data_IF_831133464059
#
_entry.id   IF_831133464059
#
_cell.length_a   1.000
_cell.length_b   1.000
_cell.length_c   1.000
_cell.angle_alpha   90.00
_cell.angle_beta   90.00
_cell.angle_gamma   90.00
#
_symmetry.space_group_name_H-M   'P 1'
#
loop_
_entity.id
_entity.type
_entity.pdbx_description
1 polymer ?
#
# COMPACT_ATOMS: atom_id res chain seq x y z
N UNK A 1 10.18 28.46 9.36
CA UNK A 1 8.77 28.21 9.46
C UNK A 1 8.89 26.23 8.94
N UNK A 2 8.62 25.24 10.08
CA UNK A 2 9.05 23.97 10.04
C UNK A 2 7.76 23.42 9.23
N UNK A 3 7.37 22.65 8.20
CA UNK A 3 6.35 22.22 7.37
C UNK A 3 6.59 20.32 8.14
N UNK A 4 5.38 19.91 8.38
CA UNK A 4 5.56 18.45 8.30
C UNK A 4 5.40 17.78 6.87
N UNK A 5 6.50 17.10 6.63
CA UNK A 5 6.83 16.29 5.12
C UNK A 5 6.62 14.95 4.88
N UNK A 6 5.86 15.03 4.17
CA UNK A 6 5.00 13.42 3.60
C UNK A 6 5.84 13.28 2.94
N UNK A 7 6.00 12.02 2.51
CA UNK A 7 5.87 10.40 1.16
C UNK A 7 4.81 10.25 0.68
N UNK A 8 4.98 10.09 -0.61
CA UNK A 8 3.54 9.32 -1.11
C UNK A 8 4.29 8.17 -2.18
N UNK A 9 4.14 6.70 -1.68
CA UNK A 9 4.27 5.63 -2.49
C UNK A 9 3.04 5.39 -3.47
N UNK A 10 3.56 4.83 -4.28
CA UNK A 10 2.52 4.09 -5.44
C UNK A 10 3.00 2.95 -5.62
N UNK A 11 2.12 1.85 -5.70
CA UNK A 11 2.34 0.60 -5.62
C UNK A 11 1.42 0.07 -6.19
N UNK A 12 1.88 -1.05 -6.50
CA UNK A 12 1.45 -2.37 -7.63
C UNK A 12 1.06 -3.24 -6.55
N UNK A 13 -0.34 -3.92 -6.49
CA UNK A 13 -0.83 -5.21 -5.84
C UNK A 13 -1.03 -6.45 -6.50
N UNK A 14 0.15 -7.29 -6.94
CA UNK A 14 -0.01 -8.48 -6.91
C UNK A 14 -0.64 -9.47 -6.31
N UNK A 15 -1.91 -10.04 -6.96
CA UNK A 15 -2.85 -11.48 -6.21
C UNK A 15 -2.01 -12.58 -6.84
N UNK A 16 -1.78 -13.50 -6.41
CA UNK A 16 -1.35 -14.55 -6.40
C UNK A 16 -2.57 -15.72 -6.71
N UNK A 17 -3.11 -15.83 -7.91
CA UNK A 17 -4.36 -16.66 -8.41
C UNK A 17 -3.97 -17.99 -8.09
N UNK A 18 -2.91 -18.51 -7.99
CA UNK A 18 -2.19 -19.81 -8.23
C UNK A 18 -2.36 -20.65 -7.01
N UNK A 19 -2.71 -19.90 -5.30
CA UNK A 19 -2.87 -20.51 -4.27
C UNK A 19 -4.04 -20.57 -4.20
N UNK A 20 -5.09 -21.07 -5.02
CA UNK A 20 -6.39 -21.79 -5.05
C UNK A 20 -6.83 -22.49 -3.48
N UNK A 21 -7.16 -21.80 -2.37
CA UNK A 21 -8.16 -21.58 -2.37
C UNK A 21 -9.61 -21.48 -2.76
N UNK A 22 -10.26 -22.30 -3.42
CA UNK A 22 -11.37 -22.07 -4.46
C UNK A 22 -12.50 -21.17 -3.00
N UNK A 23 -13.56 -21.02 -4.18
CA UNK A 23 -14.93 -20.38 -3.96
C UNK A 23 -14.75 -19.48 -2.70
N UNK A 24 -14.39 -18.21 -2.55
CA UNK A 24 -14.51 -17.51 -1.81
C UNK A 24 -14.44 -15.76 -2.86
N UNK A 25 -15.69 -15.93 -2.25
CA UNK A 25 -15.36 -14.33 -3.27
C UNK A 25 -14.46 -12.93 -3.43
N UNK A 26 -14.01 -12.78 -4.59
CA UNK A 26 -13.16 -12.24 -4.53
C UNK A 26 -12.87 -10.38 -3.52
N UNK A 27 -12.43 -11.09 -2.66
CA UNK A 27 -12.34 -9.62 -1.96
C UNK A 27 -11.99 -8.56 -2.40
N UNK A 28 -12.88 -8.19 -2.46
CA UNK A 28 -12.85 -6.39 -3.36
C UNK A 28 -11.67 -5.85 -2.47
N UNK A 29 -10.28 -5.22 -3.22
CA UNK A 29 -9.46 -5.08 -2.83
C UNK A 29 -9.84 -3.45 -2.37
N UNK A 30 -10.08 -3.16 -1.25
CA UNK A 30 -10.97 -2.13 -1.13
C UNK A 30 -9.69 -1.34 -0.01
N UNK A 31 -9.90 -0.20 0.12
CA UNK A 31 -8.96 0.65 0.88
C UNK A 31 -8.87 0.50 1.91
N UNK A 32 -10.39 -0.51 2.64
CA UNK A 32 -9.89 -0.44 3.83
C UNK A 32 -8.83 -1.76 4.37
N UNK A 33 -9.22 -2.52 3.49
CA UNK A 33 -8.72 -4.25 3.75
C UNK A 33 -7.32 -4.01 3.43
N UNK A 34 -6.67 -3.06 2.54
CA UNK A 34 -5.69 -2.29 2.34
C UNK A 34 -4.87 -1.88 3.68
N UNK A 35 -5.33 -1.05 4.04
CA UNK A 35 -5.32 -0.11 5.28
C UNK A 35 -4.72 -1.04 6.68
N UNK A 36 -6.06 -1.97 6.66
CA UNK A 36 -5.81 -3.08 7.93
C UNK A 36 -4.81 -3.71 7.56
N UNK A 37 -4.46 -4.58 6.65
CA UNK A 37 -3.34 -5.57 6.00
C UNK A 37 -2.07 -4.76 6.23
N UNK A 38 -1.49 -3.81 6.00
CA UNK A 38 -0.52 -2.74 6.76
C UNK A 38 -0.31 -2.77 7.77
N UNK A 39 -1.38 -1.88 8.31
CA UNK A 39 -1.30 -2.24 9.78
C UNK A 39 -0.77 -3.28 10.95
N UNK A 40 -1.59 -4.50 10.08
CA UNK A 40 -1.46 -5.83 11.03
C UNK A 40 0.30 -6.00 10.94
N UNK A 41 0.54 -6.22 9.62
CA UNK A 41 1.84 -6.30 9.27
C UNK A 41 2.97 -4.85 10.34
N UNK A 42 2.88 -3.98 9.95
CA UNK A 42 3.52 -2.55 10.71
C UNK A 42 3.59 -3.39 12.45
N UNK A 43 2.25 -3.90 13.28
CA UNK A 43 2.12 -4.44 14.63
C UNK A 43 3.14 -5.91 14.27
N UNK A 44 3.20 -6.48 13.86
CA UNK A 44 3.54 -7.77 13.85
C UNK A 44 4.91 -7.36 13.21
N UNK A 45 5.72 -7.17 12.79
CA UNK A 45 7.19 -6.38 12.32
C UNK A 45 7.96 -5.18 13.29
N UNK A 46 7.57 -4.98 13.70
CA UNK A 46 7.78 -3.40 14.57
C UNK A 46 6.87 -2.75 15.76
N UNK A 47 5.87 -4.09 16.07
CA UNK A 47 5.42 -3.83 17.35
C UNK A 47 4.42 -2.54 17.80
N UNK A 48 3.65 -2.39 18.48
CA UNK A 48 3.12 -1.33 18.61
C UNK A 48 3.80 0.25 19.45
N UNK A 49 5.11 0.07 18.89
CA UNK A 49 5.73 1.59 19.09
C UNK A 49 5.46 2.05 17.92
N UNK A 50 5.61 1.03 16.73
CA UNK A 50 6.02 0.81 15.49
C UNK A 50 4.56 1.62 14.39
N UNK A 51 3.47 0.97 15.66
CA UNK A 51 2.36 0.78 14.99
C UNK A 51 1.86 2.62 15.33
N UNK A 52 1.87 3.01 16.35
CA UNK A 52 1.58 4.30 16.79
C UNK A 52 2.45 4.90 16.04
N UNK A 53 3.55 5.24 16.36
CA UNK A 53 4.32 5.90 15.35
C UNK A 53 4.19 6.21 13.88
N UNK A 54 3.48 5.39 13.61
CA UNK A 54 3.36 5.46 11.99
C UNK A 54 1.55 5.95 11.87
N UNK A 55 0.65 5.41 12.94
CA UNK A 55 -0.78 5.76 12.76
C UNK A 55 -1.24 7.04 12.48
N UNK A 56 -0.49 8.26 12.45
CA UNK A 56 -0.62 9.54 12.74
C UNK A 56 -0.74 10.01 10.86
N UNK A 57 0.27 9.13 10.37
CA UNK A 57 0.55 10.13 9.26
C UNK A 57 0.44 9.01 8.19
N UNK A 58 0.44 7.44 7.89
CA UNK A 58 -0.21 6.41 7.52
C UNK A 58 -1.14 7.11 7.02
N UNK A 59 -1.63 6.83 5.57
CA UNK A 59 -3.11 6.43 5.10
C UNK A 59 -3.06 6.24 3.59
N UNK A 60 -3.53 4.88 3.64
CA UNK A 60 -3.85 4.45 2.25
C UNK A 60 -5.12 6.13 1.32
N UNK A 61 -4.44 6.63 0.30
CA UNK A 61 -5.53 7.57 -0.37
C UNK A 61 -5.78 6.91 -1.52
N UNK A 62 -5.61 6.18 -2.05
CA UNK A 62 -6.40 5.86 -3.48
C UNK A 62 -6.08 4.26 -3.53
N UNK A 63 -6.86 3.20 -4.12
CA UNK A 63 -6.84 1.64 -4.34
C UNK A 63 -7.92 1.65 -5.69
N UNK A 64 -7.40 1.00 -6.80
CA UNK A 64 -7.92 1.03 -7.67
C UNK A 64 -8.20 -0.75 -7.72
N UNK A 65 -9.57 -1.29 -7.37
CA UNK A 65 -9.56 -2.72 -7.37
C UNK A 65 -9.61 -3.59 -8.71
N UNK A 66 -9.33 -2.60 -10.08
CA UNK A 66 -9.34 -3.27 -11.32
C UNK A 66 -7.89 -3.28 -11.46
N UNK A 67 -7.25 -1.93 -11.82
CA UNK A 67 -5.67 -2.08 -12.11
C UNK A 67 -4.99 -2.45 -10.93
N UNK A 68 -5.40 -2.76 -9.67
CA UNK A 68 -4.27 -3.21 -8.34
C UNK A 68 -4.09 -2.18 -8.18
N UNK A 69 -3.50 -0.95 -8.47
CA UNK A 69 -2.67 0.24 -7.97
C UNK A 69 -3.20 0.72 -6.80
N UNK A 70 -2.53 0.99 -5.80
CA UNK A 70 -2.50 1.78 -4.37
C UNK A 70 -1.36 3.07 -4.33
N UNK A 71 -2.01 4.26 -3.64
CA UNK A 71 -1.14 5.25 -3.09
C UNK A 71 -1.07 5.06 -1.59
N UNK A 72 -0.28 4.86 -1.15
CA UNK A 72 0.25 4.86 0.39
C UNK A 72 0.78 6.49 0.89
N UNK A 73 0.67 7.00 1.77
CA UNK A 73 0.76 8.31 2.59
C UNK A 73 1.62 7.70 3.26
N UNK A 74 2.74 8.34 4.12
CA UNK A 74 3.55 7.95 5.24
C UNK A 74 4.30 9.29 5.42
N UNK A 75 4.86 9.45 6.83
CA UNK A 75 5.70 10.66 7.07
C UNK A 75 6.87 10.65 5.96
N UNK A 76 7.89 11.67 6.29
CA UNK A 76 9.37 11.64 6.13
C UNK A 76 10.03 10.34 6.64
N UNK A 77 9.90 10.50 7.80
CA UNK A 77 10.94 9.99 8.67
C UNK A 77 10.40 8.16 8.63
N UNK A 78 9.21 7.78 8.62
CA UNK A 78 8.72 6.68 9.07
C UNK A 78 8.44 5.89 7.54
N UNK A 79 8.67 6.47 6.21
CA UNK A 79 8.68 5.85 5.26
C UNK A 79 9.14 4.37 4.82
N UNK A 80 10.46 4.66 5.20
CA UNK A 80 11.50 3.14 5.30
C UNK A 80 10.53 2.54 6.21
N UNK A 81 9.82 2.67 7.08
CA UNK A 81 9.70 1.00 8.03
C UNK A 81 8.31 0.73 7.69
N UNK A 82 7.10 1.57 6.91
CA UNK A 82 6.10 1.49 6.55
C UNK A 82 6.45 0.53 4.99
N UNK A 83 7.39 1.15 4.11
CA UNK A 83 7.93 0.76 2.84
C UNK A 83 8.32 -1.37 3.44
N UNK A 84 8.92 -1.99 4.20
CA UNK A 84 9.25 -2.52 5.12
C UNK A 84 8.36 -3.60 5.09
N UNK A 85 7.04 -2.68 6.01
CA UNK A 85 6.17 -3.60 6.18
C UNK A 85 4.96 -3.98 5.21
N UNK A 86 4.94 -2.90 4.30
CA UNK A 86 4.42 -3.53 3.27
C UNK A 86 4.86 -4.70 2.54
N UNK A 87 6.38 -4.79 2.12
CA UNK A 87 6.83 -5.97 1.86
C UNK A 87 6.95 -6.70 2.23
N UNK A 88 6.74 -7.19 3.34
CA UNK A 88 6.47 -8.31 4.48
C UNK A 88 4.79 -8.77 4.52
N UNK A 89 3.95 -7.92 3.73
CA UNK A 89 2.55 -8.49 3.80
C UNK A 89 2.52 -9.48 2.81
N UNK A 90 1.62 -10.68 3.53
CA UNK A 90 2.35 -11.74 2.80
C UNK A 90 0.43 -11.90 2.28
N UNK A 91 -0.81 -11.65 2.68
CA UNK A 91 -1.72 -11.87 2.20
C UNK A 91 -3.01 -10.54 2.84
N UNK A 92 -3.86 -10.25 2.13
CA UNK A 92 -5.37 -9.25 2.33
C UNK A 92 -5.97 -10.50 2.70
N UNK A 93 -6.74 -10.60 4.01
CA UNK A 93 -8.00 -11.73 4.43
C UNK A 93 -7.50 -12.94 4.29
N UNK A 94 -7.80 -13.69 3.28
CA UNK A 94 -8.00 -15.03 2.19
C UNK A 94 -6.96 -14.97 1.32
N UNK A 95 -7.03 -14.14 0.37
CA UNK A 95 -6.38 -13.58 -0.69
C UNK A 95 -4.64 -13.42 -0.79
N UNK A 96 -3.81 -14.37 -1.16
CA UNK A 96 -2.17 -14.03 -1.10
C UNK A 96 -1.86 -12.87 -2.00
N UNK A 97 -1.41 -11.84 -1.53
CA UNK A 97 -0.71 -11.28 -2.34
C UNK A 97 0.54 -10.54 -1.64
N UNK A 98 1.46 -9.63 -2.64
CA UNK A 98 2.49 -9.02 -2.83
C UNK A 98 2.12 -7.97 -3.36
N UNK A 99 3.45 -6.86 -2.71
CA UNK A 99 3.37 -5.44 -3.05
C UNK A 99 4.95 -5.28 -3.47
N UNK A 100 4.58 -4.55 -5.01
CA UNK A 100 5.96 -3.50 -5.71
C UNK A 100 5.76 -2.60 -5.40
N UNK A 101 6.95 -1.40 -5.37
CA UNK A 101 6.74 -0.27 -5.47
C UNK A 101 6.86 0.45 -6.74
N UNK A 102 5.97 1.20 -7.19
CA UNK A 102 6.44 1.57 -8.39
C UNK A 102 7.14 2.75 -8.56
N UNK A 103 6.77 4.26 -7.48
CA UNK A 103 7.03 5.38 -7.62
C UNK A 103 7.01 5.95 -6.11
N UNK A 104 8.43 6.57 -5.72
CA UNK A 104 8.55 7.24 -4.01
C UNK A 104 8.75 8.80 -4.61
N UNK A 105 7.56 9.74 -4.30
CA UNK A 105 7.29 10.98 -4.32
C UNK A 105 7.22 12.03 -3.31
N UNK A 106 7.42 12.72 -2.74
CA UNK A 106 7.06 14.30 -1.85
C UNK A 106 5.74 15.31 -2.01
N UNK A 107 4.88 14.31 -3.31
CA UNK A 107 4.28 15.40 -3.83
C UNK A 107 3.03 14.47 -4.51
N UNK A 108 2.18 14.82 -4.33
CA UNK A 108 0.56 13.80 -4.31
C UNK A 108 0.31 13.98 -6.04
N UNK A 109 0.77 15.55 -6.74
CA UNK A 109 0.39 15.78 -7.87
C UNK A 109 1.34 14.67 -9.18
N UNK A 110 2.40 14.62 -8.61
CA UNK A 110 3.34 14.08 -9.22
C UNK A 110 3.22 12.00 -8.88
N UNK A 111 3.31 11.91 -7.52
CA UNK A 111 2.19 10.13 -7.75
C UNK A 111 1.17 10.21 -8.82
N UNK A 112 -0.12 11.26 -8.28
CA UNK A 112 -1.29 10.80 -9.37
C UNK A 112 -0.68 10.68 -11.25
N UNK A 113 0.10 11.56 -11.73
CA UNK A 113 0.33 11.25 -12.54
C UNK A 113 0.77 10.28 -13.30
N UNK A 114 2.03 9.60 -12.27
CA UNK A 114 2.67 8.17 -12.26
C UNK A 114 1.67 7.23 -12.35
N UNK A 115 0.44 7.12 -11.25
CA UNK A 115 -0.19 6.07 -10.99
C UNK A 115 -0.81 5.97 -12.28
N UNK A 116 -1.28 7.30 -13.24
CA UNK A 116 -2.36 7.21 -14.44
C UNK A 116 -1.29 6.63 -15.35
N UNK A 117 0.04 6.95 -15.84
CA UNK A 117 0.70 6.70 -16.71
C UNK A 117 0.92 5.18 -16.41
N UNK A 118 1.45 4.36 -15.14
CA UNK A 118 1.15 2.87 -14.81
C UNK A 118 -0.28 2.87 -15.52
N UNK A 119 -1.37 2.76 -15.06
CA UNK A 119 -2.52 2.22 -15.09
C UNK A 119 -1.97 2.52 -16.14
N UNK A 120 -1.94 3.24 -17.70
CA UNK A 120 -2.22 3.61 -18.89
C UNK A 120 -1.51 2.53 -19.86
N UNK A 121 -0.27 2.20 -19.33
CA UNK A 121 0.74 0.91 -19.77
C UNK A 121 0.10 -0.64 -19.28
N UNK A 122 -0.80 -0.78 -18.97
CA UNK A 122 -1.74 -1.86 -18.16
C UNK A 122 -2.46 -2.31 -19.38
N UNK A 123 -3.31 -1.17 -19.94
CA UNK A 123 -4.14 -1.89 -20.69
C UNK A 123 -3.53 -1.61 -22.25
N UNK A 124 -2.44 -1.30 -22.96
CA UNK A 124 -1.45 -1.58 -23.68
C UNK A 124 -1.08 -2.86 -23.49
#
# INVERSE_FOLDING_TARGET
MVQFKNRYMVMDVLVDSNRETGDVDPIVLSGFNVTKAIKDSIQLNFGECGLASSLLSFQVKYVNPITKICIVRASRDDHKRIWAAITMVRSIGRCPVSFNLLDLSGCIRVCRRKALECDETKFE
#
